data_IF_575711533070
#
_entry.id   IF_575711533070
#
_cell.length_a   1.000
_cell.length_b   1.000
_cell.length_c   1.000
_cell.angle_alpha   90.00
_cell.angle_beta   90.00
_cell.angle_gamma   90.00
#
_symmetry.space_group_name_H-M   'P 1'
#
loop_
_entity.id
_entity.type
_entity.pdbx_description
1 polymer ?
#
# COMPACT_ATOMS: atom_id res chain seq x y z
N UNK A 1 -40.11 -13.30 -20.43
CA UNK A 1 -38.89 -14.13 -19.73
C UNK A 1 -37.54 -13.76 -20.02
N UNK A 2 -36.72 -13.42 -19.27
CA UNK A 2 -35.19 -13.64 -19.52
C UNK A 2 -34.63 -12.90 -18.71
N UNK A 3 -33.96 -13.71 -17.48
CA UNK A 3 -33.49 -13.24 -16.50
C UNK A 3 -32.26 -12.87 -16.66
N UNK A 4 -31.82 -11.54 -16.57
CA UNK A 4 -30.66 -10.40 -16.45
C UNK A 4 -30.01 -11.04 -15.35
N UNK A 5 -29.52 -12.01 -15.70
CA UNK A 5 -28.09 -12.64 -14.27
C UNK A 5 -27.32 -11.09 -14.04
N UNK A 6 -27.98 -10.46 -12.84
CA UNK A 6 -26.83 -9.58 -12.55
C UNK A 6 -26.09 -10.29 -11.51
N UNK A 7 -24.59 -10.36 -12.52
CA UNK A 7 -23.52 -10.48 -11.65
C UNK A 7 -22.93 -9.75 -10.39
N UNK A 8 -23.81 -10.21 -9.57
CA UNK A 8 -23.10 -9.37 -7.91
C UNK A 8 -21.70 -9.90 -7.66
N UNK A 9 -20.61 -9.27 -8.18
CA UNK A 9 -19.44 -9.18 -8.03
C UNK A 9 -19.37 -9.09 -6.47
N UNK A 10 -18.57 -9.43 -5.55
CA UNK A 10 -18.99 -9.22 -4.19
C UNK A 10 -18.20 -8.01 -4.03
N UNK A 11 -19.11 -6.71 -3.65
CA UNK A 11 -18.54 -5.63 -3.67
C UNK A 11 -17.78 -5.10 -2.68
N UNK A 12 -17.76 -6.40 -1.56
CA UNK A 12 -16.70 -6.15 -0.45
C UNK A 12 -15.53 -6.11 -0.57
N UNK A 13 -15.09 -7.26 -1.10
CA UNK A 13 -13.34 -7.70 -1.60
C UNK A 13 -12.95 -6.71 -2.45
N UNK A 14 -13.57 -5.85 -3.67
CA UNK A 14 -13.34 -4.61 -4.59
C UNK A 14 -12.83 -3.39 -3.86
N UNK A 15 -14.11 -3.49 -2.65
CA UNK A 15 -13.13 -1.99 -1.53
C UNK A 15 -11.91 -2.35 -0.89
N UNK A 16 -12.07 -3.35 -0.43
CA UNK A 16 -11.03 -3.47 0.54
C UNK A 16 -9.01 -3.40 -0.28
N UNK A 17 -9.09 -4.31 -1.59
CA UNK A 17 -8.14 -4.16 -2.37
C UNK A 17 -8.01 -2.77 -3.00
N UNK A 18 -8.65 -1.73 -3.38
CA UNK A 18 -8.71 -0.56 -3.41
C UNK A 18 -8.12 0.33 -2.52
N UNK A 19 -8.63 -0.14 -1.27
CA UNK A 19 -7.59 1.05 -0.10
C UNK A 19 -6.21 0.12 0.06
N UNK A 20 -6.56 -1.36 0.27
CA UNK A 20 -5.13 -1.55 -0.04
C UNK A 20 -3.78 -0.94 -0.84
N UNK A 21 -4.18 -1.11 -1.76
CA UNK A 21 -3.87 -0.37 -3.50
C UNK A 21 -3.29 1.51 -2.81
N UNK A 22 -4.70 1.91 -2.35
CA UNK A 22 -4.14 3.35 -2.35
C UNK A 22 -3.30 3.61 -0.80
N UNK A 23 -3.47 3.43 -0.51
CA UNK A 23 -2.24 3.14 1.10
C UNK A 23 -0.98 2.67 0.59
N UNK A 24 -0.87 1.67 -0.45
CA UNK A 24 0.29 1.47 -0.81
C UNK A 24 1.27 2.80 -1.70
N UNK A 25 0.29 3.15 -2.68
CA UNK A 25 0.68 4.36 -3.38
C UNK A 25 0.85 5.90 -2.31
N UNK A 26 -0.40 5.91 -1.22
CA UNK A 26 0.63 6.87 -0.64
C UNK A 26 1.79 6.77 0.37
N UNK A 27 2.13 5.61 0.88
CA UNK A 27 3.60 5.60 1.16
C UNK A 27 4.42 5.53 0.29
N UNK A 28 4.46 5.20 -0.74
CA UNK A 28 5.12 5.78 -1.88
C UNK A 28 5.27 7.72 -2.30
N UNK A 29 4.16 8.06 -2.15
CA UNK A 29 4.26 9.87 -2.48
C UNK A 29 5.08 9.92 -1.39
N UNK A 30 4.80 9.62 -0.06
CA UNK A 30 5.71 10.47 1.22
C UNK A 30 6.86 10.36 0.76
N UNK A 31 7.25 9.31 0.90
CA UNK A 31 8.78 9.08 0.74
C UNK A 31 9.44 10.11 -0.92
N UNK A 32 8.81 10.03 -1.97
CA UNK A 32 9.14 10.96 -3.24
C UNK A 32 8.67 11.74 -2.99
N UNK A 33 8.12 12.84 -2.01
CA UNK A 33 7.40 13.97 -1.68
C UNK A 33 8.89 14.25 -0.16
N UNK A 34 9.27 13.56 -0.29
CA UNK A 34 11.19 14.03 0.59
C UNK A 34 12.10 13.94 -0.35
N UNK A 35 11.60 13.73 -0.95
CA UNK A 35 12.81 14.04 -2.47
C UNK A 35 13.81 12.06 -2.27
N UNK A 36 13.51 11.54 -1.78
CA UNK A 36 14.16 10.18 -1.37
C UNK A 36 14.06 9.46 -2.64
N UNK A 37 14.82 8.94 -3.18
CA UNK A 37 14.74 7.41 -4.02
C UNK A 37 14.10 6.40 -3.56
N UNK A 38 13.46 5.94 -4.74
CA UNK A 38 12.54 4.55 -4.01
C UNK A 38 13.01 3.72 -5.25
N UNK A 39 13.67 2.55 -4.51
CA UNK A 39 13.96 1.19 -5.63
C UNK A 39 12.96 0.44 -6.12
N UNK A 40 13.11 0.65 -7.18
CA UNK A 40 11.82 -0.81 -8.15
C UNK A 40 11.60 -1.84 -7.03
N UNK A 41 12.26 -2.31 -5.69
CA UNK A 41 12.26 -3.93 -5.05
C UNK A 41 11.24 -3.59 -4.03
N UNK A 42 12.01 -2.08 -3.52
CA UNK A 42 10.92 -1.35 -2.43
C UNK A 42 9.37 -0.83 -2.98
N UNK A 43 9.28 -0.47 -4.11
CA UNK A 43 7.83 0.19 -4.32
C UNK A 43 6.96 -1.12 -5.29
N UNK A 44 7.73 -2.30 -5.09
CA UNK A 44 7.03 -3.51 -5.73
C UNK A 44 6.62 -4.41 -4.16
N UNK A 45 7.56 -4.36 -3.05
CA UNK A 45 6.91 -4.89 -1.81
C UNK A 45 6.13 -3.97 -1.37
N UNK A 46 5.91 -2.72 -1.45
CA UNK A 46 4.91 -1.80 -0.94
C UNK A 46 3.45 -1.94 -1.84
N UNK A 47 3.57 -2.26 -3.22
CA UNK A 47 2.54 -2.34 -3.72
C UNK A 47 2.21 -3.68 -3.49
N UNK A 48 2.73 -4.99 -3.27
CA UNK A 48 2.05 -5.67 -2.61
C UNK A 48 1.88 -6.20 -1.14
N UNK A 49 1.58 -5.26 -0.13
CA UNK A 49 0.90 -4.73 1.00
C UNK A 49 -0.23 -5.27 0.95
N UNK A 50 -0.51 -6.15 2.01
CA UNK A 50 -2.01 -6.86 2.03
C UNK A 50 -2.41 -6.78 3.15
N UNK A 51 -1.49 -5.82 4.31
CA UNK A 51 -2.69 -5.52 5.63
C UNK A 51 -2.38 -4.08 5.95
N UNK A 52 -3.55 -3.40 6.13
CA UNK A 52 -3.63 -2.30 6.01
C UNK A 52 -3.36 -1.38 7.35
N UNK A 53 -2.85 -2.30 8.49
CA UNK A 53 -2.02 -1.84 9.57
C UNK A 53 -0.34 -1.67 9.53
N UNK A 54 0.07 -2.78 8.69
CA UNK A 54 1.55 -2.55 7.87
C UNK A 54 1.49 -1.24 6.95
N UNK A 55 1.07 -1.34 6.26
CA UNK A 55 1.04 0.32 5.03
C UNK A 55 0.58 1.26 5.94
N UNK A 56 -0.30 1.40 7.13
CA UNK A 56 -0.11 2.33 7.98
C UNK A 56 1.05 2.69 8.45
N UNK A 57 1.50 1.73 9.54
CA UNK A 57 3.19 1.96 9.74
C UNK A 57 3.74 2.29 9.02
N UNK A 58 4.09 2.00 7.65
CA UNK A 58 4.85 2.40 6.55
C UNK A 58 4.93 3.66 6.22
N UNK A 59 3.32 4.25 6.13
CA UNK A 59 3.28 5.62 5.93
C UNK A 59 3.57 6.77 7.04
N UNK A 60 3.28 6.31 8.60
CA UNK A 60 4.33 7.14 9.19
C UNK A 60 5.94 7.23 9.12
N UNK A 61 6.34 5.92 9.09
CA UNK A 61 7.86 5.80 8.99
C UNK A 61 8.46 6.16 7.50
N UNK A 62 7.39 6.12 6.43
CA UNK A 62 8.04 7.33 5.32
C UNK A 62 8.23 8.54 5.74
N UNK A 63 7.61 9.11 6.42
CA UNK A 63 8.09 10.30 7.46
C UNK A 63 9.35 11.14 7.86
N UNK A 64 9.81 9.72 8.62
CA UNK A 64 11.12 9.84 9.36
C UNK A 64 12.23 8.97 8.96
N UNK A 65 12.29 8.19 7.93
CA UNK A 65 13.10 7.32 7.42
C UNK A 65 14.50 8.27 6.57
N UNK A 66 15.63 7.93 6.45
CA UNK A 66 16.50 8.49 5.91
C UNK A 66 17.00 7.90 4.33
N UNK A 67 16.18 6.49 4.16
CA UNK A 67 15.99 6.08 3.08
C UNK A 67 15.13 4.49 2.87
N UNK A 68 14.84 4.65 1.83
CA UNK A 68 13.55 3.81 2.10
C UNK A 68 13.40 2.38 1.99
N UNK A 69 14.48 1.83 2.35
CA UNK A 69 14.71 0.36 2.36
C UNK A 69 14.49 0.06 4.26
N UNK A 70 15.03 1.72 4.43
CA UNK A 70 14.81 1.71 6.30
C UNK A 70 13.01 1.46 5.96
N UNK A 71 12.48 1.44 5.47
CA UNK A 71 10.77 1.52 5.85
C UNK A 71 10.38 0.12 6.14
N UNK A 72 11.41 -0.75 5.55
CA UNK A 72 10.61 -2.37 5.37
C UNK A 72 11.51 -3.23 6.74
N UNK A 73 12.09 -2.34 7.47
CA UNK A 73 12.58 -3.24 8.23
C UNK A 73 12.16 -2.87 9.44
N UNK A 74 11.68 -3.72 9.86
CA UNK A 74 10.77 -3.43 11.16
C UNK A 74 11.77 -4.22 12.15
N UNK A 75 12.17 -3.32 13.33
CA UNK A 75 13.11 -3.08 14.45
C UNK A 75 11.80 -3.49 14.97
N UNK A 76 11.67 -5.03 15.51
CA UNK A 76 11.05 -5.45 16.34
C UNK A 76 11.97 -5.22 17.54
N UNK A 77 11.88 -4.24 18.38
CA UNK A 77 12.18 -4.48 19.68
C UNK A 77 10.80 -4.41 20.53
#
# INVERSE_FOLDING_TARGET
MGRTRETRRPEGQGRQQRILEAKAHDVLAVIEARGLEVPADIRERVLAGTDLAELDRWIRRAAVVSDARELLVTTSS
#
